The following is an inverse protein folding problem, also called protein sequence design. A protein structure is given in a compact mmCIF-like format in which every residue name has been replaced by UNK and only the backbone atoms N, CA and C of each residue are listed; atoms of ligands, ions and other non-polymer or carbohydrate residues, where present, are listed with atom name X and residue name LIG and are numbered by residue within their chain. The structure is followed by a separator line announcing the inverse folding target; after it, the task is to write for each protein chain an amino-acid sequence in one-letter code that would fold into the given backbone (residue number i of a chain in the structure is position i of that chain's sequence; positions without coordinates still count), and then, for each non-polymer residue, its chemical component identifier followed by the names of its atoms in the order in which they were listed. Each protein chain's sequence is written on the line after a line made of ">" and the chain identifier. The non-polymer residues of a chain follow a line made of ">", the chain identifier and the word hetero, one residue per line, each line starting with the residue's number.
data_IF_572058999735
#
_entry.id   IF_572058999735
#
_cell.length_a   1.000
_cell.length_b   1.000
_cell.length_c   1.000
_cell.angle_alpha   90.00
_cell.angle_beta   90.00
_cell.angle_gamma   90.00
#
_symmetry.space_group_name_H-M   'P 1'
#
loop_
_entity.id
_entity.type
_entity.pdbx_description
1 polymer ?
#
# COMPACT_ATOMS: atom_id res chain seq x y z
N UNK A 1 5.72 -38.79 20.57
CA UNK A 1 5.72 -37.90 19.88
C UNK A 1 5.27 -36.22 20.51
N UNK A 2 6.81 -35.22 21.01
CA UNK A 2 6.39 -34.39 22.36
C UNK A 2 5.95 -32.92 21.74
N UNK A 3 4.57 -32.75 22.51
CA UNK A 3 3.69 -31.73 22.06
C UNK A 3 4.34 -30.47 22.14
N UNK A 4 4.98 -30.25 22.86
CA UNK A 4 5.98 -29.12 23.51
C UNK A 4 7.17 -28.88 22.12
N UNK A 5 7.73 -29.87 21.17
CA UNK A 5 8.61 -29.55 20.44
C UNK A 5 7.77 -29.10 19.21
N UNK A 6 6.43 -30.29 18.71
CA UNK A 6 5.61 -29.50 17.72
C UNK A 6 4.82 -28.13 17.79
N UNK A 7 4.89 -27.71 19.00
CA UNK A 7 4.35 -26.14 19.15
C UNK A 7 5.31 -24.83 18.98
N UNK A 8 6.74 -25.35 19.70
CA UNK A 8 7.58 -24.80 19.09
C UNK A 8 7.85 -24.56 17.59
N UNK A 9 7.89 -25.94 16.90
CA UNK A 9 7.86 -25.52 15.51
C UNK A 9 6.78 -24.80 14.98
N UNK A 10 5.28 -25.06 15.09
CA UNK A 10 3.87 -24.07 14.91
C UNK A 10 4.22 -22.74 14.70
N UNK A 11 5.10 -22.51 16.42
CA UNK A 11 4.90 -21.09 16.42
C UNK A 11 6.21 -20.49 15.26
N UNK A 12 7.51 -21.03 15.14
CA UNK A 12 8.34 -20.79 13.93
C UNK A 12 7.79 -20.40 13.00
N UNK A 13 7.30 -21.78 12.55
CA UNK A 13 6.27 -21.64 10.77
C UNK A 13 5.37 -20.52 10.93
N UNK A 14 4.20 -20.15 11.73
CA UNK A 14 3.76 -19.08 11.77
C UNK A 14 4.51 -17.78 12.02
N UNK A 15 5.31 -17.80 13.05
CA UNK A 15 6.51 -16.39 12.54
C UNK A 15 6.85 -15.89 11.19
N UNK A 16 7.79 -17.53 10.44
CA UNK A 16 8.18 -17.46 8.95
C UNK A 16 6.61 -16.87 8.10
N UNK A 17 5.20 -17.17 8.43
CA UNK A 17 4.08 -16.82 7.28
C UNK A 17 3.66 -15.65 7.99
N UNK A 18 3.85 -14.90 8.95
CA UNK A 18 3.64 -13.50 9.60
C UNK A 18 5.04 -12.52 8.95
N UNK A 19 6.26 -12.98 8.96
CA UNK A 19 7.00 -12.01 7.89
C UNK A 19 6.66 -12.54 6.45
N UNK A 20 6.77 -12.91 6.11
CA UNK A 20 6.21 -13.24 4.01
C UNK A 20 4.77 -12.53 4.16
N UNK A 21 4.09 -12.59 5.12
CA UNK A 21 2.42 -11.52 4.83
C UNK A 21 2.43 -10.35 5.12
N UNK A 22 3.41 -9.90 6.06
CA UNK A 22 3.95 -8.47 5.86
C UNK A 22 5.11 -7.85 5.79
N UNK A 23 5.38 -8.73 4.86
CA UNK A 23 6.10 -8.29 3.95
C UNK A 23 5.49 -7.61 2.20
N UNK A 24 5.03 -8.51 1.81
CA UNK A 24 3.98 -8.46 1.27
C UNK A 24 3.13 -7.17 0.86
N UNK A 25 2.37 -7.57 2.33
CA UNK A 25 1.49 -6.22 2.24
C UNK A 25 1.99 -4.58 2.71
N UNK A 26 3.42 -4.93 3.01
CA UNK A 26 4.59 -3.63 2.85
C UNK A 26 4.57 -3.02 1.40
N UNK A 27 5.41 -4.19 0.60
CA UNK A 27 5.51 -4.05 -1.11
C UNK A 27 3.99 -3.25 -1.41
N UNK A 28 2.87 -3.31 -1.13
CA UNK A 28 1.85 -3.10 -1.83
C UNK A 28 1.45 -1.52 -1.48
N UNK A 29 1.49 -1.60 -0.05
CA UNK A 29 1.26 -0.49 0.85
C UNK A 29 2.58 0.89 0.02
N UNK A 30 3.60 0.46 0.01
CA UNK A 30 4.37 1.69 -0.86
C UNK A 30 4.25 1.33 -2.47
N UNK A 31 3.80 0.69 -2.83
CA UNK A 31 3.09 0.91 -4.60
C UNK A 31 1.99 1.50 -4.81
N UNK A 32 0.63 1.32 -3.79
CA UNK A 32 0.13 2.51 -3.31
C UNK A 32 0.78 4.00 -3.09
N UNK A 33 1.14 3.83 -1.73
CA UNK A 33 1.94 5.57 -1.72
C UNK A 33 2.26 6.33 -2.97
N UNK A 34 3.36 5.46 -3.62
CA UNK A 34 3.80 6.17 -4.86
C UNK A 34 2.56 6.15 -5.90
N UNK A 35 1.34 5.82 -6.36
CA UNK A 35 0.91 5.98 -7.19
C UNK A 35 -0.16 6.89 -6.20
N UNK A 36 -0.42 7.36 -5.02
CA UNK A 36 -1.04 9.12 -4.45
C UNK A 36 0.09 9.87 -4.55
N UNK A 37 1.53 9.47 -4.34
CA UNK A 37 2.37 10.78 -4.67
C UNK A 37 2.67 11.20 -5.71
N UNK A 38 2.58 10.22 -6.95
CA UNK A 38 1.94 10.40 -8.61
C UNK A 38 0.56 11.88 -8.32
N UNK A 39 -0.15 11.41 -8.05
CA UNK A 39 -1.36 12.08 -8.33
C UNK A 39 -1.10 13.92 -7.46
N UNK A 40 -0.27 14.00 -5.98
CA UNK A 40 0.17 14.95 -5.26
C UNK A 40 0.75 15.89 -6.35
N UNK A 41 1.76 15.03 -7.27
CA UNK A 41 3.02 15.63 -8.11
C UNK A 41 2.00 16.82 -8.99
N UNK A 42 1.42 15.87 -9.46
CA UNK A 42 0.55 16.37 -10.92
C UNK A 42 -0.24 17.29 -10.40
N UNK A 43 -1.08 17.47 -9.59
CA UNK A 43 -1.85 18.51 -8.29
C UNK A 43 -0.87 20.16 -8.41
N UNK A 44 0.92 19.38 -7.95
CA UNK A 44 1.78 20.45 -7.79
C UNK A 44 2.15 21.29 -9.36
N UNK A 45 2.07 20.39 -10.17
CA UNK A 45 2.28 20.81 -11.18
C UNK A 45 1.19 21.61 -11.99
N UNK A 46 0.32 21.15 -11.56
CA UNK A 46 -1.01 21.85 -12.55
C UNK A 46 -1.14 23.43 -11.50
N UNK A 47 -0.79 23.35 -10.23
CA UNK A 47 -0.77 24.94 -9.88
C UNK A 47 0.28 25.18 -10.20
N UNK A 48 1.42 25.20 -10.49
CA UNK A 48 2.79 25.69 -10.93
C UNK A 48 2.35 26.19 -12.38
N UNK A 49 1.40 25.32 -13.27
CA UNK A 49 1.63 26.05 -14.61
C UNK A 49 0.72 26.58 -14.92
N UNK A 50 -0.62 26.90 -13.79
CA UNK A 50 -1.93 28.14 -13.78
C UNK A 50 -0.81 29.42 -13.12
N UNK A 51 0.11 29.39 -12.78
CA UNK A 51 0.78 30.70 -11.95
C UNK A 51 1.33 31.32 -13.24
N UNK A 52 2.10 30.76 -14.10
CA UNK A 52 2.90 30.51 -15.33
C UNK A 52 2.02 31.10 -16.35
N UNK A 53 0.57 31.01 -16.55
CA UNK A 53 -0.30 31.14 -17.22
C UNK A 53 -0.95 32.80 -17.19
N UNK A 54 -0.34 33.80 -16.58
CA UNK A 54 -0.66 35.07 -16.45
C UNK A 54 0.77 35.73 -17.50
N UNK A 55 1.75 35.04 -17.83
CA UNK A 55 2.80 35.85 -18.63
C UNK A 55 2.83 36.07 -20.13
N UNK A 56 2.11 34.99 -20.73
CA UNK A 56 1.79 35.91 -21.82
C UNK A 56 0.20 34.27 -22.54
N UNK A 57 -0.31 34.92 -23.49
CA UNK A 57 -1.32 33.94 -24.27
C UNK A 57 -0.74 32.63 -24.81
N UNK A 58 0.41 32.20 -25.07
CA UNK A 58 1.03 31.51 -25.04
C UNK A 58 1.20 30.25 -24.30
N UNK A 59 1.57 30.58 -22.84
CA UNK A 59 1.67 30.35 -21.73
C UNK A 59 0.15 29.74 -21.24
N UNK A 60 -0.81 30.64 -21.67
CA UNK A 60 -2.04 30.54 -21.17
C UNK A 60 -2.89 29.32 -21.93
N UNK A 61 -2.79 28.81 -23.07
CA UNK A 61 -3.24 27.79 -24.44
C UNK A 61 -2.02 27.06 -23.93
N UNK A 62 -0.85 26.89 -22.99
CA UNK A 62 -0.08 25.69 -23.09
C UNK A 62 -0.84 25.08 -20.90
N UNK A 63 -1.28 25.90 -20.56
CA UNK A 63 -2.02 25.91 -19.19
C UNK A 63 -3.38 24.94 -19.52
N UNK A 64 -3.68 25.41 -20.03
CA UNK A 64 -5.63 24.45 -20.45
C UNK A 64 -5.21 23.81 -21.11
N UNK A 65 -4.61 23.35 -21.98
CA UNK A 65 -4.22 21.98 -22.91
C UNK A 65 -3.71 21.18 -21.62
N UNK A 66 -2.43 21.69 -20.74
CA UNK A 66 -1.86 20.61 -19.52
C UNK A 66 -2.97 20.36 -18.33
N UNK A 67 -4.37 21.46 -18.28
CA UNK A 67 -5.52 20.95 -17.15
C UNK A 67 -6.22 20.03 -17.70
N UNK A 68 -5.91 19.36 -19.26
CA UNK A 68 -7.20 18.54 -19.89
C UNK A 68 -5.96 17.37 -19.52
N UNK A 69 -5.03 17.24 -19.87
CA UNK A 69 -4.24 16.09 -19.35
C UNK A 69 -3.91 15.83 -18.05
N UNK A 70 -4.15 16.89 -17.31
CA UNK A 70 -3.84 16.43 -15.38
C UNK A 70 -5.37 15.93 -15.17
N UNK A 71 -6.43 16.31 -15.72
CA UNK A 71 -8.07 15.70 -15.43
C UNK A 71 -7.83 13.97 -16.13
N UNK A 72 -7.50 13.84 -17.39
CA UNK A 72 -7.26 12.56 -17.49
C UNK A 72 -6.50 11.68 -17.00
N UNK A 73 -4.91 12.02 -16.98
CA UNK A 73 -3.83 11.16 -15.87
C UNK A 73 -4.72 10.79 -14.59
N UNK A 74 -5.65 11.96 -13.84
CA UNK A 74 -5.54 11.99 -12.63
C UNK A 74 -6.79 10.84 -12.40
N UNK A 75 -7.81 10.72 -13.91
CA UNK A 75 -8.86 9.76 -13.50
C UNK A 75 -8.47 8.62 -13.75
N UNK A 76 -7.40 8.28 -14.51
CA UNK A 76 -6.58 7.06 -15.00
C UNK A 76 -5.86 6.77 -13.09
N UNK A 77 -5.29 7.51 -12.51
CA UNK A 77 -4.53 6.92 -11.66
C UNK A 77 -5.81 6.75 -10.59
N UNK A 78 -6.79 7.29 -10.50
CA UNK A 78 -7.78 7.04 -9.73
C UNK A 78 -8.60 5.56 -10.11
N UNK A 79 -8.39 4.87 -11.28
CA UNK A 79 -9.08 3.44 -11.61
C UNK A 79 -7.80 2.43 -11.11
N UNK A 80 -6.39 2.85 -11.26
CA UNK A 80 -5.43 2.29 -11.01
C UNK A 80 -5.52 2.06 -9.45
N UNK A 81 -5.69 2.75 -8.47
CA UNK A 81 -6.20 2.86 -7.26
C UNK A 81 -6.99 2.19 -7.09
N UNK A 82 -8.34 2.00 -8.02
CA UNK A 82 -9.67 0.89 -7.42
C UNK A 82 -9.80 -0.46 -7.98
N UNK A 83 -8.81 -0.68 -8.95
CA UNK A 83 -8.20 -2.14 -9.55
C UNK A 83 -7.34 -2.28 -8.29
N UNK A 84 -6.42 -1.55 -8.05
CA UNK A 84 -5.56 -2.08 -6.74
C UNK A 84 -5.82 -2.33 -5.43
N UNK A 85 -7.33 -1.96 -4.90
CA UNK A 85 -7.67 -2.08 -4.00
C UNK A 85 -8.01 -3.75 -3.44
N UNK A 86 -8.95 -4.35 -4.13
CA UNK A 86 -9.26 -5.68 -3.78
C UNK A 86 -7.69 -6.13 -3.25
N UNK A 87 -6.57 -6.19 -4.05
CA UNK A 87 -5.21 -6.93 -3.09
C UNK A 87 -4.64 -6.41 -2.42
N UNK A 88 -4.89 -5.05 -2.33
CA UNK A 88 -4.41 -4.48 -1.03
C UNK A 88 -5.20 -4.63 0.29
N UNK A 89 -6.55 -4.82 0.43
CA UNK A 89 -7.41 -5.40 1.60
C UNK A 89 -6.82 -6.62 1.51
N UNK A 90 -7.27 -7.71 0.73
CA UNK A 90 -6.92 -8.93 0.86
C UNK A 90 -5.26 -9.32 1.26
N UNK A 91 -4.35 -8.73 0.92
CA UNK A 91 -3.15 -8.86 1.79
C UNK A 91 -3.07 -8.21 2.96
N UNK A 92 -4.01 -6.64 3.33
CA UNK A 92 -4.12 -6.71 4.74
C UNK A 92 -4.73 -7.40 5.82
N UNK A 93 -5.48 -8.47 5.12
CA UNK A 93 -6.19 -9.01 6.10
C UNK A 93 -5.31 -10.62 5.74
N UNK A 94 -4.81 -10.77 5.15
CA UNK A 94 -3.68 -11.80 5.26
C UNK A 94 -2.66 -11.56 6.06
N UNK A 95 -1.79 -10.48 6.10
CA UNK A 95 -0.75 -9.78 7.33
C UNK A 95 -1.74 -9.87 8.73
N UNK A 96 -3.32 -9.45 8.90
CA UNK A 96 -3.36 -9.89 10.47
C UNK A 96 -3.74 -10.63 10.81
N UNK A 97 -4.37 -11.41 9.94
CA UNK A 97 -4.28 -13.09 10.45
C UNK A 97 -3.28 -13.92 10.67
N UNK A 98 -2.31 -13.44 9.82
CA UNK A 98 -0.50 -13.94 9.84
C UNK A 98 -0.67 -13.59 11.64
N UNK A 99 -0.15 -12.29 11.57
CA UNK A 99 0.05 -11.58 12.97
C UNK A 99 -1.09 -12.20 14.02
N UNK A 100 -1.86 -12.62 13.96
CA UNK A 100 -3.47 -13.43 15.04
C UNK A 100 -2.43 -14.57 15.50
N UNK A 101 -2.45 -15.28 14.24
CA UNK A 101 -2.27 -16.82 14.66
C UNK A 101 -0.55 -16.61 15.42
N UNK A 102 0.13 -15.83 14.76
CA UNK A 102 1.67 -15.66 15.52
C UNK A 102 1.78 -15.72 16.95
N UNK A 103 0.44 -14.64 17.52
CA UNK A 103 0.44 -14.07 19.06
C UNK A 103 -0.47 -15.34 19.23
N UNK A 104 -1.32 -15.87 18.94
CA UNK A 104 -1.71 -17.32 19.82
C UNK A 104 -1.02 -18.21 20.00
N UNK A 105 -0.49 -18.63 19.04
CA UNK A 105 1.05 -19.58 19.17
C UNK A 105 1.70 -19.07 20.57
N UNK A 106 2.31 -18.21 20.40
CA UNK A 106 3.10 -17.56 21.11
C UNK A 106 2.40 -17.81 22.91
N UNK A 107 1.32 -17.26 23.26
CA UNK A 107 0.45 -17.04 23.90
C UNK A 107 0.24 -18.61 24.45
N UNK A 108 0.40 -19.86 23.67
CA UNK A 108 -0.26 -20.83 24.21
C UNK A 108 1.39 -21.47 24.51
N UNK A 109 2.52 -21.10 23.81
CA UNK A 109 3.76 -21.81 23.84
C UNK A 109 4.10 -20.90 25.44
N UNK A 110 3.91 -20.17 25.88
CA UNK A 110 4.22 -19.35 27.17
C UNK A 110 3.37 -20.19 28.21
N UNK A 111 2.06 -20.43 27.92
CA UNK A 111 0.90 -20.99 28.79
C UNK A 111 1.59 -22.69 29.55
N UNK A 112 2.62 -23.49 28.33
CA UNK A 112 2.65 -24.81 28.16
C UNK A 112 4.23 -24.58 29.31
N UNK A 113 4.83 -23.55 29.47
CA UNK A 113 6.35 -23.32 30.07
C UNK A 113 6.11 -22.59 31.39
N UNK A 114 5.13 -23.34 32.21
CA UNK A 114 5.14 -22.42 33.43
C UNK A 114 6.81 -22.15 34.45
#
# INVERSE_FOLDING_TARGET
>A
MNKRRQLSRLTDLAQIHRMVALSGFAALARERQAIEAQREALAAEQRSARKSAAASPETAIAAARFDTFVHNRTEQITDELKAGAPRFEGARDAAARAVGRHAALVKLAKRQNP
#
